data_IF_628623780768
#
_entry.id   IF_628623780768
#
_cell.length_a   1.000
_cell.length_b   1.000
_cell.length_c   1.000
_cell.angle_alpha   90.00
_cell.angle_beta   90.00
_cell.angle_gamma   90.00
#
_symmetry.space_group_name_H-M   'P 1'
#
loop_
_entity.id
_entity.type
_entity.pdbx_description
1 polymer ?
#
# COMPACT_ATOMS: atom_id res chain seq x y z
N UNK A 1 -6.23 -28.83 4.79
CA UNK A 1 -5.07 -28.53 4.61
C UNK A 1 -4.56 -27.63 5.53
N UNK A 2 -3.55 -27.96 6.43
CA UNK A 2 -2.90 -27.42 7.51
C UNK A 2 -1.94 -26.59 7.34
N UNK A 3 -1.31 -25.84 7.30
CA UNK A 3 -0.09 -24.70 6.89
C UNK A 3 0.79 -24.95 7.98
N UNK A 4 1.35 -25.89 8.49
CA UNK A 4 1.99 -26.10 10.47
C UNK A 4 3.56 -25.44 9.45
N UNK A 5 4.74 -25.29 9.99
CA UNK A 5 5.69 -24.62 9.83
C UNK A 5 6.70 -25.61 9.43
N UNK A 6 6.58 -26.33 10.43
CA UNK A 6 7.22 -27.99 10.07
C UNK A 6 7.08 -28.41 8.69
N UNK A 7 5.61 -28.19 7.79
CA UNK A 7 5.38 -28.44 6.55
C UNK A 7 6.37 -27.55 5.27
N UNK A 8 6.31 -26.33 5.47
CA UNK A 8 7.12 -25.67 5.02
C UNK A 8 8.45 -25.79 4.72
N UNK A 9 9.36 -26.28 5.61
CA UNK A 9 10.84 -26.49 5.71
C UNK A 9 10.58 -27.67 5.14
N UNK A 10 10.19 -28.60 5.34
CA UNK A 10 10.31 -30.04 4.33
C UNK A 10 10.03 -29.77 3.05
N UNK A 11 8.67 -28.89 2.62
CA UNK A 11 9.16 -28.56 1.22
C UNK A 11 9.77 -27.89 0.69
N UNK A 12 10.50 -26.73 1.11
CA UNK A 12 11.52 -25.86 0.61
C UNK A 12 12.99 -26.92 0.49
N UNK A 13 13.01 -27.80 1.41
CA UNK A 13 13.79 -28.74 1.11
C UNK A 13 13.95 -29.77 -0.14
N UNK A 14 12.67 -29.98 -0.57
CA UNK A 14 11.95 -30.90 -1.14
C UNK A 14 12.03 -29.72 -2.68
N UNK A 15 11.45 -29.09 -3.12
CA UNK A 15 12.37 -27.88 -4.20
C UNK A 15 13.52 -28.01 -4.18
N UNK A 16 14.60 -27.65 -3.23
CA UNK A 16 16.12 -27.42 -3.75
C UNK A 16 16.92 -28.65 -3.82
N UNK A 17 16.13 -29.78 -3.51
CA UNK A 17 16.73 -31.06 -4.02
C UNK A 17 16.07 -31.70 -5.30
N UNK A 18 15.39 -31.03 -6.19
CA UNK A 18 15.26 -30.95 -7.59
C UNK A 18 15.94 -30.25 -8.86
N UNK A 19 16.31 -31.17 -9.48
CA UNK A 19 17.10 -30.82 -10.67
C UNK A 19 16.29 -29.02 -11.31
N UNK A 20 17.50 -28.35 -11.60
CA UNK A 20 16.90 -26.96 -12.09
C UNK A 20 16.12 -26.95 -13.34
N UNK A 21 16.34 -28.06 -14.07
CA UNK A 21 15.43 -28.07 -15.21
C UNK A 21 13.94 -28.54 -14.56
N UNK A 22 13.41 -29.13 -14.11
CA UNK A 22 12.63 -29.55 -13.56
C UNK A 22 11.59 -28.32 -12.11
N UNK A 23 12.41 -27.75 -12.09
CA UNK A 23 12.08 -25.79 -11.73
C UNK A 23 11.74 -24.94 -12.83
N UNK A 24 12.47 -24.76 -13.52
CA UNK A 24 12.10 -23.79 -15.11
C UNK A 24 11.24 -24.81 -15.52
N UNK A 25 10.89 -26.04 -16.09
CA UNK A 25 9.25 -26.08 -16.44
C UNK A 25 8.35 -26.47 -15.51
N UNK A 26 8.29 -25.87 -13.96
CA UNK A 26 7.21 -25.13 -12.90
C UNK A 26 7.04 -23.67 -13.14
N UNK A 27 8.78 -23.23 -13.57
CA UNK A 27 8.14 -21.19 -14.19
C UNK A 27 7.91 -20.86 -15.08
N UNK A 28 7.90 -22.06 -16.58
CA UNK A 28 7.77 -21.58 -17.54
C UNK A 28 6.48 -22.13 -17.71
N UNK A 29 5.20 -21.15 -17.71
CA UNK A 29 4.17 -20.75 -17.70
C UNK A 29 3.57 -21.36 -19.15
N UNK A 30 2.29 -22.32 -19.13
CA UNK A 30 1.95 -22.68 -20.67
C UNK A 30 0.96 -22.26 -21.24
N UNK A 31 1.32 -20.70 -21.72
CA UNK A 31 0.89 -19.96 -22.35
C UNK A 31 2.16 -19.26 -23.49
N UNK A 32 2.07 -19.90 -24.61
CA UNK A 32 2.51 -19.12 -25.75
C UNK A 32 1.04 -18.88 -26.04
N UNK A 33 1.15 -17.68 -25.95
CA UNK A 33 0.01 -16.94 -26.59
C UNK A 33 0.25 -15.60 -26.45
N UNK A 34 1.26 -15.31 -27.23
CA UNK A 34 2.44 -13.94 -26.92
C UNK A 34 1.17 -12.72 -27.26
N UNK A 35 0.44 -12.14 -26.11
CA UNK A 35 -0.25 -10.66 -26.79
C UNK A 35 0.92 -9.83 -27.53
N UNK A 36 0.41 -9.43 -28.85
CA UNK A 36 1.42 -8.36 -28.94
C UNK A 36 0.91 -7.00 -28.01
N UNK A 37 2.63 -6.55 -27.68
CA UNK A 37 2.71 -5.89 -27.14
C UNK A 37 2.35 -4.37 -28.23
N UNK A 38 0.99 -4.36 -28.16
CA UNK A 38 0.80 -2.64 -28.57
C UNK A 38 1.30 -1.73 -27.41
N UNK A 39 2.30 -0.70 -27.60
CA UNK A 39 2.46 0.11 -26.95
C UNK A 39 1.74 1.19 -26.73
N UNK A 40 0.76 0.94 -26.26
CA UNK A 40 -0.50 1.95 -25.61
C UNK A 40 -0.17 1.99 -24.14
N UNK A 41 0.46 3.29 -24.09
CA UNK A 41 1.03 3.96 -22.99
C UNK A 41 -0.14 4.05 -22.15
N UNK A 42 0.17 2.67 -20.87
CA UNK A 42 -0.43 2.88 -20.07
C UNK A 42 -1.53 4.58 -19.37
N UNK A 43 -2.78 4.38 -20.01
CA UNK A 43 -3.57 5.16 -19.71
C UNK A 43 -3.34 5.04 -17.77
N UNK A 44 -3.59 6.38 -17.47
CA UNK A 44 -3.00 6.53 -15.66
C UNK A 44 -4.90 6.55 -15.50
N UNK A 45 -4.56 5.28 -15.04
CA UNK A 45 -5.54 4.35 -14.19
C UNK A 45 -5.20 4.75 -12.92
N UNK A 46 -5.87 6.25 -12.62
CA UNK A 46 -5.19 6.76 -10.81
C UNK A 46 -5.15 5.55 -9.72
N UNK A 47 -4.15 5.28 -9.45
CA UNK A 47 -4.12 4.18 -8.74
C UNK A 47 -4.99 4.47 -7.29
N UNK A 48 -5.70 3.85 -6.48
CA UNK A 48 -6.71 3.98 -5.49
C UNK A 48 -5.84 4.59 -4.41
N UNK A 49 -6.53 5.66 -3.95
CA UNK A 49 -5.55 6.28 -2.51
C UNK A 49 -5.46 4.91 -1.11
N UNK A 50 -4.74 5.02 -0.98
CA UNK A 50 -4.36 3.53 0.27
C UNK A 50 -5.96 4.13 0.83
N UNK A 51 -5.92 4.99 1.41
CA UNK A 51 -7.50 5.13 2.51
C UNK A 51 -8.84 4.77 1.92
N UNK A 52 -8.76 4.64 0.33
CA UNK A 52 -10.07 3.75 -0.54
C UNK A 52 -10.22 2.42 -0.31
N UNK A 53 -8.73 2.11 -0.62
CA UNK A 53 -8.44 0.63 -0.38
C UNK A 53 -9.09 0.69 1.36
N UNK A 54 -9.00 1.13 2.20
CA UNK A 54 -8.84 0.51 3.54
C UNK A 54 -10.44 0.67 4.00
N UNK A 55 -10.86 1.92 3.32
CA UNK A 55 -12.21 2.05 3.45
C UNK A 55 -13.40 0.39 2.60
N UNK A 56 -13.09 0.24 1.77
CA UNK A 56 -13.44 -0.31 0.84
C UNK A 56 -13.48 -2.04 1.27
N UNK A 57 -12.31 -2.24 2.01
CA UNK A 57 -12.23 -3.38 2.69
C UNK A 57 -13.00 -3.86 3.52
N UNK A 58 -13.14 -5.27 3.21
CA UNK A 58 -14.11 -5.77 4.45
C UNK A 58 -13.94 -7.59 4.54
N UNK A 59 -13.50 -7.89 5.55
CA UNK A 59 -13.01 -8.75 6.53
C UNK A 59 -13.91 -9.85 5.95
N UNK A 60 -15.13 -9.83 6.01
CA UNK A 60 -16.39 -10.97 5.83
C UNK A 60 -16.51 -11.23 4.66
N UNK A 61 -16.09 -10.30 3.89
CA UNK A 61 -16.10 -11.03 2.18
C UNK A 61 -14.73 -10.80 1.29
N UNK A 62 -13.35 -10.73 1.82
CA UNK A 62 -12.37 -10.49 1.52
C UNK A 62 -11.90 -11.58 0.70
N UNK A 63 -11.36 -11.37 -0.89
CA UNK A 63 -11.06 -12.66 -1.37
C UNK A 63 -8.95 -12.71 -0.96
N UNK A 64 -8.38 -13.29 -1.25
CA UNK A 64 -7.02 -13.20 -1.26
C UNK A 64 -6.04 -12.02 -1.77
N UNK A 65 -7.06 -12.04 -2.96
CA UNK A 65 -6.58 -10.53 -4.00
C UNK A 65 -6.79 -9.26 -3.34
N UNK A 66 -8.32 -8.90 -2.38
CA UNK A 66 -8.44 -7.93 -1.78
C UNK A 66 -7.40 -7.52 -0.58
N UNK A 67 -6.89 -8.74 0.06
CA UNK A 67 -5.61 -8.63 1.23
C UNK A 67 -4.56 -8.36 0.48
N UNK A 68 -4.19 -9.24 -0.26
CA UNK A 68 -2.94 -8.36 -0.81
C UNK A 68 -3.09 -7.26 -1.63
N UNK A 69 -4.13 -6.68 -1.85
CA UNK A 69 -3.92 -5.41 -2.58
C UNK A 69 -4.07 -3.95 -1.28
N UNK A 70 -4.74 -4.52 0.28
CA UNK A 70 -4.78 -3.77 1.11
C UNK A 70 -3.32 -3.98 1.64
N UNK A 71 -2.40 -4.67 1.63
CA UNK A 71 -1.00 -5.07 2.26
C UNK A 71 -0.15 -3.63 1.19
N UNK A 72 -0.40 -4.26 0.07
CA UNK A 72 0.61 -2.98 -0.98
C UNK A 72 0.36 -2.17 -0.86
N UNK A 73 -0.95 -1.46 -0.85
CA UNK A 73 -1.18 -0.47 -0.27
C UNK A 73 -0.98 0.22 0.75
N UNK A 74 -0.83 -0.55 2.02
CA UNK A 74 -0.14 0.10 3.45
C UNK A 74 1.16 0.04 3.08
N UNK A 75 1.80 -0.84 2.73
CA UNK A 75 3.19 -0.70 2.65
C UNK A 75 3.78 0.70 1.62
N UNK A 76 3.06 1.29 0.48
CA UNK A 76 3.46 1.86 0.17
C UNK A 76 3.20 3.30 0.87
N UNK A 77 2.05 3.54 1.71
CA UNK A 77 1.67 4.90 2.76
C UNK A 77 2.70 4.77 3.72
N UNK A 78 3.49 3.65 4.49
CA UNK A 78 4.70 3.77 5.36
C UNK A 78 5.72 4.25 4.66
N UNK A 79 6.02 3.57 3.34
CA UNK A 79 6.94 4.48 2.05
C UNK A 79 6.84 5.60 2.81
N UNK A 80 6.26 6.09 1.85
CA UNK A 80 5.56 7.21 1.65
C UNK A 80 5.79 8.48 2.92
N UNK A 81 5.30 8.56 3.60
CA UNK A 81 5.51 8.65 5.46
C UNK A 81 6.89 8.68 5.80
N UNK A 82 7.72 7.94 5.78
CA UNK A 82 9.46 7.75 5.88
C UNK A 82 9.57 8.56 4.97
N UNK A 83 9.26 8.69 4.09
CA UNK A 83 10.13 9.94 2.74
C UNK A 83 9.65 11.00 3.19
N UNK A 84 8.31 11.62 4.00
CA UNK A 84 7.81 13.17 4.32
C UNK A 84 8.54 13.12 5.49
N UNK A 85 8.55 12.62 7.09
CA UNK A 85 9.39 12.32 7.86
C UNK A 85 11.26 12.71 7.11
N UNK A 86 12.19 12.26 6.54
CA UNK A 86 12.84 12.67 6.05
C UNK A 86 13.30 13.78 5.32
N UNK A 87 11.79 14.25 4.41
CA UNK A 87 12.42 15.81 3.62
C UNK A 87 11.79 16.70 4.68
N UNK A 88 11.75 16.86 6.21
CA UNK A 88 11.61 17.61 7.21
C UNK A 88 9.80 18.08 6.54
N UNK A 89 8.88 17.82 6.07
CA UNK A 89 8.02 18.35 5.19
C UNK A 89 6.91 18.45 6.76
N UNK A 90 7.16 17.36 6.93
CA UNK A 90 6.00 17.19 8.51
C UNK A 90 6.07 18.44 9.62
N UNK A 91 7.58 18.32 9.62
CA UNK A 91 8.00 19.56 10.51
C UNK A 91 7.13 21.39 10.25
N UNK A 92 7.25 21.30 8.63
CA UNK A 92 6.90 22.47 7.59
C UNK A 92 5.26 22.57 8.21
N UNK A 93 4.64 21.58 8.20
CA UNK A 93 3.44 20.83 8.13
C UNK A 93 2.86 21.27 9.50
N UNK A 94 3.50 20.57 10.65
CA UNK A 94 3.35 21.45 12.34
C UNK A 94 3.25 22.29 12.56
N UNK A 95 4.28 23.38 12.03
CA UNK A 95 4.43 24.66 12.09
C UNK A 95 3.45 25.81 11.57
N UNK A 96 2.61 25.13 9.94
CA UNK A 96 1.75 25.78 9.40
C UNK A 96 0.28 25.37 10.44
N UNK A 97 0.10 24.05 10.83
CA UNK A 97 -0.85 24.12 12.12
C UNK A 97 -1.07 24.71 13.28
N UNK A 98 0.53 24.91 14.17
CA UNK A 98 0.13 26.07 14.99
C UNK A 98 0.09 27.20 14.69
N UNK A 99 0.62 28.07 13.68
CA UNK A 99 0.17 29.36 13.11
C UNK A 99 -1.62 29.52 12.49
N UNK A 100 -1.74 28.40 12.16
CA UNK A 100 -3.62 28.79 12.00
C UNK A 100 -4.23 27.93 13.42
N UNK A 101 -3.87 27.75 14.04
CA UNK A 101 -4.36 27.60 15.68
C UNK A 101 -3.75 28.61 16.34
N UNK A 102 -3.00 29.51 15.85
CA UNK A 102 -2.91 30.79 16.82
C UNK A 102 -3.93 31.73 15.92
N UNK A 103 -3.63 31.99 15.01
CA UNK A 103 -5.23 33.11 14.10
C UNK A 103 -6.41 32.90 14.32
N UNK A 104 -6.60 31.10 14.80
CA UNK A 104 -7.88 30.34 15.37
C UNK A 104 -8.29 30.95 16.44
N UNK A 105 -7.85 31.13 17.32
CA UNK A 105 -7.49 31.61 18.71
C UNK A 105 -7.92 33.09 18.49
N UNK A 106 -7.10 33.91 18.15
CA UNK A 106 -7.38 35.64 18.09
C UNK A 106 -8.33 35.75 17.54
N UNK A 107 -8.93 34.78 16.13
CA UNK A 107 -10.07 35.39 16.01
C UNK A 107 -11.47 35.01 16.61
N UNK A 108 -11.08 34.02 17.70
CA UNK A 108 -12.39 33.56 18.93
C UNK A 108 -12.14 34.34 19.72
N UNK A 109 -11.24 35.17 20.36
CA UNK A 109 -11.12 36.16 21.32
C UNK A 109 -11.68 37.49 20.53
N UNK A 110 -11.47 37.92 19.78
CA UNK A 110 -12.11 39.30 19.12
C UNK A 110 -13.31 38.91 18.51
N UNK A 111 -13.90 37.78 18.11
CA UNK A 111 -15.77 37.10 18.22
C UNK A 111 -16.48 37.07 19.59
N UNK A 112 -15.40 37.26 21.08
CA UNK A 112 -15.78 36.95 22.13
C UNK A 112 -16.04 38.54 22.53
N UNK A 113 -15.39 39.15 22.32
CA UNK A 113 -15.36 40.62 22.39
C UNK A 113 -16.51 41.59 21.76
N UNK A 114 -16.80 41.05 20.88
CA UNK A 114 -17.49 41.88 19.98
C UNK A 114 -18.95 41.02 20.15
N UNK A 115 -19.46 40.23 20.76
CA UNK A 115 -20.68 39.14 21.43
C UNK A 115 -21.94 40.56 21.97
N UNK A 116 -22.18 41.75 21.36
CA UNK A 116 -23.37 42.06 22.08
C UNK A 116 -23.96 41.09 22.10
#
# INVERSE_FOLDING_TARGET
MSLSPSNISSDLSHLLSLPVATLSSLLDDPSSSAPTFNSTKPTSVKEPKSIEVLNDFSPSKANPEDSQRLIKSYIREIHDSQVLEKSGEIDRLGERIDGLRERGQGLESTLSEVKV
#
